data_IF_096912590290
#
_entry.id   IF_096912590290
#
_cell.length_a   1.000
_cell.length_b   1.000
_cell.length_c   1.000
_cell.angle_alpha   90.00
_cell.angle_beta   90.00
_cell.angle_gamma   90.00
#
_symmetry.space_group_name_H-M   'P 1'
#
loop_
_entity.id
_entity.type
_entity.pdbx_description
1 polymer ?
#
# COMPACT_ATOMS: atom_id res chain seq x y z
N UNK A 1 -3.66 14.57 15.59
CA UNK A 1 -4.83 14.88 15.46
C UNK A 1 -5.27 13.72 15.34
N UNK A 2 -5.02 12.82 14.49
CA UNK A 2 -5.68 11.66 14.31
C UNK A 2 -6.83 10.86 15.90
N UNK A 3 -5.17 10.17 16.80
CA UNK A 3 -5.50 9.84 18.28
C UNK A 3 -6.36 10.63 18.91
N UNK A 4 -6.57 11.77 18.66
CA UNK A 4 -7.23 12.95 19.71
C UNK A 4 -8.77 12.53 19.36
N UNK A 5 -8.83 11.73 17.85
CA UNK A 5 -10.23 11.92 17.36
C UNK A 5 -10.97 10.84 17.67
N UNK A 6 -10.48 9.51 17.69
CA UNK A 6 -10.21 7.98 17.69
C UNK A 6 -9.04 7.62 18.84
N UNK A 7 -9.99 7.77 20.23
CA UNK A 7 -8.90 7.46 21.75
C UNK A 7 -8.90 6.05 21.57
N UNK A 8 -9.66 4.99 21.15
CA UNK A 8 -10.21 3.66 21.24
C UNK A 8 -9.44 2.99 19.93
N UNK A 9 -8.41 1.61 20.82
CA UNK A 9 -7.17 1.28 20.58
C UNK A 9 -7.57 0.35 18.71
N UNK A 10 -8.06 -0.22 18.79
CA UNK A 10 -9.08 -1.36 18.02
C UNK A 10 -9.97 -0.17 17.24
N UNK A 11 -11.24 0.31 17.95
CA UNK A 11 -12.83 -0.30 16.86
C UNK A 11 -12.77 1.64 16.48
N UNK A 12 -13.38 1.42 14.88
CA UNK A 12 -13.50 2.65 14.52
C UNK A 12 -15.20 3.16 14.78
N UNK A 13 -15.85 4.34 15.24
CA UNK A 13 -16.97 4.54 15.29
C UNK A 13 -17.53 4.46 13.88
N UNK A 14 -18.78 4.37 13.96
CA UNK A 14 -19.36 3.99 12.44
C UNK A 14 -19.76 5.68 11.72
N UNK A 15 -19.43 6.91 12.78
CA UNK A 15 -19.22 7.73 12.57
C UNK A 15 -18.03 8.61 11.84
N UNK A 16 -16.72 7.60 12.11
CA UNK A 16 -15.70 7.97 12.07
C UNK A 16 -15.22 8.82 10.53
N UNK A 17 -16.45 7.91 9.30
CA UNK A 17 -15.86 8.63 7.62
C UNK A 17 -16.33 10.01 7.79
N UNK A 18 -17.53 10.00 8.86
CA UNK A 18 -18.48 11.51 8.23
C UNK A 18 -17.80 12.48 9.39
N UNK A 19 -16.98 12.11 10.77
CA UNK A 19 -15.94 13.33 11.32
C UNK A 19 -15.04 13.68 10.42
N UNK A 20 -14.27 12.53 10.11
CA UNK A 20 -13.16 12.41 8.81
C UNK A 20 -13.38 14.16 7.51
N UNK A 21 -14.40 13.54 6.99
CA UNK A 21 -15.05 14.35 5.99
C UNK A 21 -14.98 15.48 6.79
N UNK A 22 -16.03 15.83 7.89
CA UNK A 22 -16.04 17.18 7.97
C UNK A 22 -15.00 18.14 8.35
N UNK A 23 -14.19 17.48 8.96
CA UNK A 23 -12.78 17.75 9.61
C UNK A 23 -12.26 18.33 7.71
N UNK A 24 -11.88 17.49 6.78
CA UNK A 24 -11.45 17.64 5.73
C UNK A 24 -11.98 18.55 5.35
N UNK A 25 -13.24 18.58 5.51
CA UNK A 25 -14.30 19.72 4.75
C UNK A 25 -13.70 21.63 4.90
N UNK A 26 -13.78 21.27 6.42
CA UNK A 26 -13.19 22.65 7.67
C UNK A 26 -12.01 22.86 7.69
N UNK A 27 -11.23 22.16 6.23
CA UNK A 27 -9.48 22.38 6.59
C UNK A 27 -9.22 23.21 5.40
N UNK A 28 -8.55 24.15 4.98
CA UNK A 28 -7.71 24.90 4.42
C UNK A 28 -7.21 24.17 3.28
N UNK A 29 -7.21 22.89 2.32
CA UNK A 29 -6.27 22.02 1.30
C UNK A 29 -6.27 22.97 0.23
N UNK A 30 -4.76 23.08 -0.26
CA UNK A 30 -4.84 23.44 -2.05
C UNK A 30 -5.74 22.92 -2.48
N UNK A 31 -6.08 23.50 -3.39
CA UNK A 31 -6.86 22.78 -5.10
C UNK A 31 -6.07 22.12 -5.50
N UNK A 32 -4.68 21.83 -5.53
CA UNK A 32 -3.81 21.18 -6.18
C UNK A 32 -2.37 21.66 -5.49
N UNK A 33 -1.71 20.26 -5.47
CA UNK A 33 -0.27 20.04 -5.09
C UNK A 33 0.34 18.92 -5.44
N UNK A 34 1.67 19.12 -5.97
CA UNK A 34 2.45 18.09 -6.62
C UNK A 34 2.96 17.26 -5.20
N UNK A 35 2.60 15.82 -6.04
CA UNK A 35 3.04 14.40 -5.08
C UNK A 35 4.76 14.38 -4.88
N UNK A 36 4.41 14.34 -2.87
CA UNK A 36 5.19 14.95 -1.91
C UNK A 36 6.96 13.89 -3.14
N UNK A 37 6.36 12.15 -3.22
CA UNK A 37 7.14 11.41 -3.29
C UNK A 37 6.95 10.97 -4.68
N UNK A 38 6.57 11.78 -5.52
CA UNK A 38 6.55 11.95 -7.04
C UNK A 38 6.41 13.58 -7.76
N UNK A 39 7.31 14.26 -7.95
CA UNK A 39 7.51 15.52 -7.93
C UNK A 39 6.61 16.02 -9.53
N UNK A 40 6.86 14.38 -10.13
CA UNK A 40 6.26 14.92 -12.03
C UNK A 40 4.74 14.80 -11.79
N UNK A 41 4.25 14.07 -10.44
CA UNK A 41 2.38 13.71 -10.65
C UNK A 41 1.88 14.99 -9.93
N UNK A 42 1.01 15.97 -10.39
CA UNK A 42 0.16 16.79 -9.96
C UNK A 42 -1.16 16.17 -9.52
N UNK A 43 -1.93 16.63 -8.56
CA UNK A 43 -3.15 15.97 -7.90
C UNK A 43 -4.18 16.98 -7.55
N UNK A 44 -5.15 17.05 -7.96
CA UNK A 44 -6.14 17.95 -7.93
C UNK A 44 -7.03 17.67 -6.07
N UNK A 45 -7.99 18.51 -6.27
CA UNK A 45 -8.72 18.11 -4.77
C UNK A 45 -8.79 17.04 -4.08
N UNK A 46 -9.66 17.03 -2.61
CA UNK A 46 -9.45 15.64 -2.04
C UNK A 46 -10.92 15.14 -2.55
N UNK A 47 -11.19 13.98 -2.80
CA UNK A 47 -12.60 13.55 -2.59
C UNK A 47 -12.94 12.84 -1.49
N UNK A 48 -13.68 13.87 -0.33
CA UNK A 48 -14.09 13.30 0.72
C UNK A 48 -14.81 12.29 0.78
N UNK A 49 -15.57 11.69 0.05
CA UNK A 49 -16.38 10.19 -0.41
C UNK A 49 -15.69 8.99 -0.17
N UNK A 50 -14.70 9.23 -0.73
CA UNK A 50 -13.53 7.89 -0.98
C UNK A 50 -12.49 8.40 0.15
N UNK A 51 -12.62 9.01 1.08
CA UNK A 51 -11.62 9.26 1.79
C UNK A 51 -12.01 8.85 3.15
N UNK A 52 -10.89 7.85 4.17
CA UNK A 52 -11.33 7.37 5.07
C UNK A 52 -10.10 7.07 6.38
N UNK A 53 -10.64 6.79 7.66
CA UNK A 53 -9.74 6.30 8.35
C UNK A 53 -9.82 4.95 8.60
N UNK A 54 -8.43 4.48 8.71
CA UNK A 54 -8.11 2.91 8.77
C UNK A 54 -7.84 2.07 10.03
N UNK A 55 -8.63 1.25 10.09
CA UNK A 55 -8.84 0.53 11.13
C UNK A 55 -6.97 -0.10 11.73
N UNK A 56 -6.29 0.74 12.25
CA UNK A 56 -5.14 0.15 12.83
C UNK A 56 -4.99 0.76 14.20
N UNK A 57 -3.66 0.55 14.72
CA UNK A 57 -3.23 0.90 16.20
C UNK A 57 -2.99 2.30 15.96
N UNK A 58 -2.29 2.73 15.06
CA UNK A 58 -1.72 4.54 14.44
C UNK A 58 -2.76 5.25 13.38
N UNK A 59 -4.43 4.44 13.19
CA UNK A 59 -5.23 5.41 13.22
C UNK A 59 -4.99 6.40 11.71
N UNK A 60 -3.88 5.70 10.62
CA UNK A 60 -3.44 6.23 9.29
C UNK A 60 -4.99 6.86 8.58
N UNK A 61 -4.74 7.88 7.71
CA UNK A 61 -5.80 8.59 7.24
C UNK A 61 -5.71 7.91 5.72
N UNK A 62 -6.54 7.44 4.85
CA UNK A 62 -6.63 7.01 3.42
C UNK A 62 -7.78 8.28 3.06
N UNK A 63 -6.45 8.90 2.11
CA UNK A 63 -7.17 10.13 1.30
C UNK A 63 -6.58 9.56 -0.05
N UNK A 64 -7.99 10.44 -1.15
CA UNK A 64 -8.04 9.99 -2.52
C UNK A 64 -8.10 11.69 -2.84
N UNK A 65 -7.25 11.84 -3.90
CA UNK A 65 -7.41 13.00 -4.83
C UNK A 65 -8.07 12.86 -5.76
N UNK A 66 -8.26 13.45 -6.74
CA UNK A 66 -8.80 13.71 -8.00
C UNK A 66 -7.45 13.99 -8.85
N UNK A 67 -7.19 13.10 -10.07
CA UNK A 67 -6.53 13.42 -10.93
C UNK A 67 -6.27 14.91 -11.59
N UNK A 68 -5.17 14.99 -11.59
CA UNK A 68 -5.22 16.69 -12.92
C UNK A 68 -5.91 15.60 -14.40
N UNK A 69 -5.89 16.71 -14.85
CA UNK A 69 -6.27 16.66 -16.74
C UNK A 69 -5.29 16.33 -17.35
N UNK A 70 -4.84 15.72 -17.79
CA UNK A 70 -3.52 14.86 -18.39
C UNK A 70 -4.31 13.51 -19.00
N UNK A 71 -3.24 13.36 -20.01
CA UNK A 71 -3.64 12.11 -21.07
C UNK A 71 -3.21 10.81 -20.28
N UNK A 72 -3.12 10.62 -19.49
CA UNK A 72 -2.53 9.03 -18.98
C UNK A 72 -2.89 8.69 -17.95
N UNK A 73 -4.35 9.11 -16.95
CA UNK A 73 -4.82 8.07 -16.67
C UNK A 73 -6.17 9.56 -15.91
N UNK A 74 -7.23 9.14 -15.44
CA UNK A 74 -8.63 9.29 -15.18
C UNK A 74 -9.02 8.74 -13.62
N UNK A 75 -7.94 8.39 -12.97
CA UNK A 75 -7.80 7.46 -12.07
C UNK A 75 -7.65 8.14 -11.01
N UNK A 76 -7.86 8.16 -9.50
CA UNK A 76 -7.36 9.21 -8.78
C UNK A 76 -6.61 8.60 -7.78
N UNK A 77 -5.91 9.32 -7.54
CA UNK A 77 -4.43 9.28 -6.49
C UNK A 77 -4.72 8.94 -5.01
N UNK A 78 -4.36 7.94 -4.43
CA UNK A 78 -4.62 7.90 -3.01
C UNK A 78 -3.13 7.82 -2.42
N UNK A 79 -3.41 8.28 -1.89
CA UNK A 79 -2.30 8.28 -0.23
C UNK A 79 -2.67 8.39 1.22
N UNK A 80 -2.01 7.49 1.79
CA UNK A 80 -2.17 6.94 3.23
C UNK A 80 -0.78 8.50 3.95
N UNK A 81 -1.77 9.24 4.62
CA UNK A 81 -1.41 9.86 5.52
C UNK A 81 -1.28 9.00 7.21
N UNK A 82 0.14 9.25 7.46
CA UNK A 82 0.21 8.80 9.09
C UNK A 82 1.53 9.60 9.47
N UNK A 83 0.48 9.94 11.04
CA UNK A 83 0.71 10.47 12.00
C UNK A 83 1.07 9.49 13.26
N UNK A 84 2.81 9.41 13.80
CA UNK A 84 2.93 8.80 15.01
C UNK A 84 3.46 7.62 14.50
N UNK A 85 4.42 7.64 13.44
CA UNK A 85 5.22 6.48 12.89
C UNK A 85 6.16 7.34 12.16
N UNK A 86 7.58 6.62 12.10
CA UNK A 86 8.75 7.14 11.56
C UNK A 86 8.77 6.68 10.40
N UNK A 87 8.79 7.17 9.25
CA UNK A 87 8.51 6.83 7.95
C UNK A 87 10.00 6.92 7.26
N UNK A 88 11.31 7.12 7.95
CA UNK A 88 12.76 7.18 7.73
C UNK A 88 13.20 6.04 7.09
N UNK A 89 13.18 5.18 8.49
CA UNK A 89 13.44 3.59 7.90
C UNK A 89 12.80 2.96 6.70
N UNK A 90 11.50 3.41 6.82
CA UNK A 90 10.71 2.66 5.22
C UNK A 90 11.07 3.18 4.17
N UNK A 91 11.72 4.70 4.22
CA UNK A 91 11.89 5.10 3.44
C UNK A 91 13.37 4.40 2.87
N UNK A 92 14.40 4.43 3.96
CA UNK A 92 15.77 3.92 3.17
C UNK A 92 15.80 2.65 2.72
N UNK A 93 14.67 1.45 3.40
CA UNK A 93 14.19 -0.01 2.84
C UNK A 93 13.31 0.14 1.22
N UNK A 94 12.45 0.85 0.99
CA UNK A 94 12.13 1.20 -0.47
C UNK A 94 12.92 1.87 -1.53
N UNK A 95 14.13 2.83 -0.69
CA UNK A 95 14.56 3.85 -2.14
C UNK A 95 15.84 2.05 -2.05
N UNK A 96 16.61 1.35 -1.71
CA UNK A 96 17.18 0.56 -1.14
C UNK A 96 16.74 -0.62 -2.80
N UNK A 97 15.28 -0.95 -2.30
CA UNK A 97 14.73 -1.79 -3.41
C UNK A 97 14.18 -0.96 -4.80
N UNK A 98 13.90 0.07 -4.59
CA UNK A 98 14.35 0.29 -5.89
C UNK A 98 15.87 0.46 -6.87
N UNK A 99 16.98 0.34 -6.18
CA UNK A 99 18.35 0.48 -6.78
C UNK A 99 18.37 -1.19 -6.80
N UNK A 100 17.74 -1.80 -5.81
CA UNK A 100 18.31 -3.70 -6.33
C UNK A 100 17.23 -3.74 -7.60
N UNK A 101 16.17 -3.05 -7.60
CA UNK A 101 15.19 -3.03 -8.89
C UNK A 101 15.81 -3.03 -9.85
N UNK A 102 16.53 -1.33 -10.45
CA UNK A 102 17.64 -1.00 -11.23
C UNK A 102 18.55 -2.39 -11.48
N UNK A 103 19.49 -2.49 -10.13
CA UNK A 103 20.79 -3.29 -10.68
C UNK A 103 19.98 -4.89 -11.92
N UNK A 104 19.13 -5.23 -11.20
CA UNK A 104 18.58 -6.73 -11.92
C UNK A 104 18.03 -6.12 -13.62
N UNK A 105 17.36 -4.77 -13.62
CA UNK A 105 16.95 -4.70 -14.84
C UNK A 105 17.75 -4.57 -15.67
N UNK A 106 19.15 -3.91 -15.59
CA UNK A 106 20.55 -3.83 -16.22
C UNK A 106 20.81 -5.02 -16.46
N UNK A 107 20.91 -6.36 -16.13
CA UNK A 107 20.77 -7.52 -16.26
C UNK A 107 19.58 -8.06 -16.73
N UNK A 108 18.96 -7.56 -17.78
CA UNK A 108 17.69 -7.93 -18.04
C UNK A 108 16.54 -8.62 -16.97
N UNK A 109 16.73 -8.65 -15.91
CA UNK A 109 15.99 -9.30 -15.02
C UNK A 109 15.03 -8.20 -13.94
N UNK A 110 13.59 -8.72 -14.70
CA UNK A 110 12.45 -7.79 -14.14
C UNK A 110 11.69 -9.05 -13.52
N UNK A 111 12.05 -8.66 -11.93
CA UNK A 111 11.19 -9.49 -10.88
C UNK A 111 9.84 -8.62 -9.95
N UNK A 112 9.71 -8.16 -11.09
CA UNK A 112 8.44 -7.13 -10.24
C UNK A 112 8.40 -6.43 -9.03
N UNK A 113 9.21 -5.98 -8.62
CA UNK A 113 9.03 -5.48 -7.43
C UNK A 113 8.19 -4.55 -7.37
N UNK A 114 7.81 -3.51 -6.12
CA UNK A 114 6.75 -2.16 -6.24
C UNK A 114 7.44 -1.40 -5.14
N UNK A 115 8.39 -0.82 -5.50
CA UNK A 115 8.82 -0.11 -4.86
C UNK A 115 7.64 1.39 -4.44
N UNK A 116 6.53 1.35 -3.90
CA UNK A 116 6.16 2.34 -3.98
C UNK A 116 6.40 3.60 -3.06
N UNK A 117 6.00 4.67 -3.42
CA UNK A 117 6.38 6.20 -2.92
C UNK A 117 6.57 6.23 -1.48
N UNK A 118 7.17 6.91 -0.61
CA UNK A 118 7.23 6.54 0.86
C UNK A 118 7.80 8.02 1.29
N UNK A 119 7.02 8.91 1.75
CA UNK A 119 8.21 10.05 2.01
C UNK A 119 7.70 10.58 3.61
N UNK A 120 8.39 10.81 4.57
CA UNK A 120 8.52 11.62 5.79
C UNK A 120 8.18 12.91 5.77
N UNK A 121 7.40 13.54 6.15
CA UNK A 121 7.22 15.19 5.95
C UNK A 121 7.56 15.81 7.09
N UNK A 122 7.91 15.46 7.87
CA UNK A 122 8.43 15.79 9.66
C UNK A 122 8.67 14.64 10.57
N UNK A 123 8.80 15.21 12.04
CA UNK A 123 8.64 14.00 12.71
C UNK A 123 7.87 13.61 13.23
N UNK A 124 7.65 11.64 12.85
CA UNK A 124 6.65 11.02 12.87
C UNK A 124 5.64 10.82 11.93
N UNK A 125 5.32 12.05 11.21
CA UNK A 125 4.42 12.14 9.96
C UNK A 125 4.79 11.94 8.64
N UNK A 126 3.81 11.47 7.57
CA UNK A 126 4.82 11.05 6.54
C UNK A 126 3.19 10.72 5.90
N UNK A 127 4.13 10.32 4.05
CA UNK A 127 2.82 10.12 3.31
C UNK A 127 3.11 8.72 2.84
N UNK A 128 2.22 7.81 2.40
CA UNK A 128 3.07 7.03 1.89
C UNK A 128 1.50 6.49 0.56
N UNK A 129 2.25 6.04 -0.73
CA UNK A 129 1.07 5.56 -1.95
C UNK A 129 0.30 4.76 -1.79
N UNK A 130 -1.06 4.75 -2.06
CA UNK A 130 -1.71 3.64 -2.49
C UNK A 130 -1.33 2.80 -3.36
N UNK A 131 -1.05 1.60 -3.41
CA UNK A 131 -1.15 0.78 -4.31
C UNK A 131 -2.63 0.02 -5.04
N UNK A 132 -3.02 0.10 -5.60
CA UNK A 132 -4.19 0.15 -6.53
C UNK A 132 -4.38 -1.52 -6.70
N UNK A 133 -5.74 -2.16 -6.33
CA UNK A 133 -6.25 -3.56 -6.44
C UNK A 133 -5.40 -4.03 -5.95
N UNK A 134 -4.94 -4.17 -4.59
CA UNK A 134 -3.89 -5.17 -3.49
C UNK A 134 -4.71 -4.83 -2.37
N UNK A 135 -4.63 -6.42 -2.04
CA UNK A 135 -5.10 -7.06 -0.45
C UNK A 135 -3.73 -7.38 0.57
N UNK A 136 -3.57 -7.70 1.63
CA UNK A 136 -2.86 -8.00 2.69
C UNK A 136 -3.04 -9.60 2.35
N UNK A 137 -2.01 -10.26 2.72
CA UNK A 137 -1.94 -12.04 2.44
C UNK A 137 -3.00 -12.17 4.07
N UNK A 138 -3.32 -11.75 4.79
CA UNK A 138 -3.33 -12.36 5.81
C UNK A 138 -5.54 -11.45 5.78
N UNK A 139 -5.58 -10.49 4.82
CA UNK A 139 -6.96 -10.26 4.16
C UNK A 139 -7.60 -11.59 3.42
N UNK A 140 -6.54 -11.90 2.19
CA UNK A 140 -7.10 -12.88 1.60
C UNK A 140 -7.38 -14.49 2.13
N UNK A 141 -6.41 -14.69 2.90
CA UNK A 141 -6.78 -16.22 3.96
C UNK A 141 -7.72 -15.71 4.44
N UNK A 142 -8.67 -14.76 5.25
CA UNK A 142 -9.36 -15.01 6.21
C UNK A 142 -10.50 -15.07 5.15
N UNK A 143 -10.62 -14.16 3.89
CA UNK A 143 -11.51 -14.15 2.63
C UNK A 143 -12.19 -15.32 2.60
N UNK A 144 -11.10 -16.02 2.44
CA UNK A 144 -11.00 -17.51 1.60
C UNK A 144 -11.26 -18.94 2.61
N UNK A 145 -10.88 -18.83 3.48
CA UNK A 145 -10.44 -19.87 4.61
C UNK A 145 -11.48 -19.68 5.69
N UNK A 146 -12.41 -18.75 5.79
CA UNK A 146 -12.98 -18.93 6.87
C UNK A 146 -12.12 -19.13 8.60
N UNK A 147 -13.45 -19.58 9.38
CA UNK A 147 -12.41 -20.15 10.70
C UNK A 147 -11.41 -21.22 11.07
N UNK A 148 -11.13 -21.25 9.41
CA UNK A 148 -10.11 -22.44 9.31
C UNK A 148 -9.16 -22.25 8.30
N UNK A 149 -8.41 -20.63 8.01
CA UNK A 149 -7.89 -19.86 7.21
C UNK A 149 -6.24 -20.56 7.37
N UNK A 150 -6.16 -21.00 8.54
CA UNK A 150 -4.93 -20.99 8.82
C UNK A 150 -4.60 -21.97 8.51
N UNK A 151 -5.26 -23.15 8.00
CA UNK A 151 -4.95 -24.33 7.30
C UNK A 151 -4.92 -24.10 5.61
N UNK A 152 -5.40 -23.36 5.00
CA UNK A 152 -5.77 -23.42 3.78
C UNK A 152 -4.55 -23.26 2.74
N UNK A 153 -3.80 -23.87 2.70
CA UNK A 153 -2.36 -23.42 1.47
C UNK A 153 -2.95 -22.77 0.42
N UNK A 154 -4.65 -22.99 -0.15
CA UNK A 154 -4.90 -22.87 -1.60
C UNK A 154 -5.63 -21.77 -1.49
N UNK A 155 -5.49 -21.03 -0.54
CA UNK A 155 -6.53 -19.51 -0.35
C UNK A 155 -5.86 -18.47 -1.04
N UNK A 156 -4.92 -18.55 -1.14
CA UNK A 156 -3.90 -17.53 -2.12
C UNK A 156 -3.95 -17.73 -3.65
N UNK A 157 -4.03 -18.81 -3.92
CA UNK A 157 -4.34 -19.55 -5.13
C UNK A 157 -5.68 -19.12 -6.14
N UNK A 158 -6.75 -19.54 -4.94
CA UNK A 158 -8.12 -19.32 -5.92
C UNK A 158 -8.37 -18.17 -5.54
N UNK A 159 -7.69 -17.13 -4.95
CA UNK A 159 -8.19 -15.54 -4.69
C UNK A 159 -7.21 -14.71 -6.08
N UNK A 160 -6.34 -15.17 -6.84
CA UNK A 160 -5.66 -14.88 -7.92
C UNK A 160 -6.32 -15.29 -8.91
N UNK A 161 -7.03 -16.45 -8.74
CA UNK A 161 -7.89 -17.54 -9.62
C UNK A 161 -8.97 -16.34 -10.21
N UNK A 162 -10.22 -16.05 -9.03
CA UNK A 162 -10.82 -15.60 -8.98
C UNK A 162 -11.04 -14.08 -9.27
N UNK A 163 -9.50 -13.27 -9.83
CA UNK A 163 -9.25 -11.98 -9.90
C UNK A 163 -9.22 -12.17 -11.56
N UNK A 164 -9.05 -13.58 -12.09
CA UNK A 164 -8.75 -13.74 -13.99
C UNK A 164 -9.56 -14.15 -14.56
N UNK A 165 -10.48 -13.71 -15.45
CA UNK A 165 -11.68 -14.42 -15.84
C UNK A 165 -11.15 -15.16 -17.02
N UNK A 166 -10.07 -15.15 -17.45
CA UNK A 166 -9.26 -16.17 -18.54
C UNK A 166 -8.06 -16.79 -18.37
N UNK A 167 -7.79 -17.90 -18.36
CA UNK A 167 -6.84 -18.84 -18.49
C UNK A 167 -5.60 -18.36 -18.79
N UNK A 168 -5.49 -17.69 -19.63
CA UNK A 168 -4.04 -16.91 -20.09
C UNK A 168 -3.59 -15.59 -19.40
N UNK A 169 -4.17 -15.11 -18.50
CA UNK A 169 -4.36 -14.25 -17.49
C UNK A 169 -3.77 -14.50 -16.37
N UNK A 170 -4.16 -15.93 -16.14
CA UNK A 170 -4.09 -16.82 -14.53
C UNK A 170 -2.06 -16.94 -15.04
N UNK A 171 -1.94 -17.85 -16.00
CA UNK A 171 -0.27 -17.72 -16.23
C UNK A 171 0.28 -16.84 -15.97
N UNK A 172 -0.37 -15.64 -16.83
CA UNK A 172 0.75 -14.05 -16.44
C UNK A 172 0.73 -13.61 -14.77
N UNK A 173 0.01 -13.68 -14.46
CA UNK A 173 -0.58 -13.36 -13.00
C UNK A 173 0.00 -14.32 -11.63
N UNK A 174 0.30 -15.77 -12.02
CA UNK A 174 1.24 -16.28 -11.49
C UNK A 174 2.72 -16.58 -11.82
N UNK A 175 3.02 -15.72 -12.94
CA UNK A 175 4.58 -15.54 -13.26
C UNK A 175 4.66 -14.44 -12.84
N UNK A 176 4.66 -13.20 -12.64
CA UNK A 176 4.39 -12.46 -11.52
C UNK A 176 4.44 -12.75 -10.19
N UNK A 177 3.47 -13.25 -9.69
CA UNK A 177 3.86 -14.08 -8.43
C UNK A 177 5.30 -14.46 -8.18
N UNK A 178 5.49 -15.51 -8.84
CA UNK A 178 7.22 -15.88 -8.48
C UNK A 178 7.92 -14.92 -8.74
N UNK A 179 8.35 -14.03 -10.23
CA UNK A 179 9.28 -13.11 -10.41
C UNK A 179 9.33 -11.95 -8.90
N UNK A 180 7.98 -11.62 -8.42
CA UNK A 180 7.83 -10.63 -7.34
C UNK A 180 8.23 -11.46 -6.10
N UNK A 181 7.47 -12.50 -5.58
CA UNK A 181 8.51 -13.38 -4.51
C UNK A 181 9.61 -13.15 -4.44
N UNK A 182 10.05 -13.71 -5.68
CA UNK A 182 11.66 -14.82 -5.67
C UNK A 182 12.13 -12.92 -5.50
N UNK A 183 12.25 -11.78 -6.24
CA UNK A 183 12.79 -10.34 -5.78
C UNK A 183 12.90 -10.02 -4.50
N UNK A 184 11.70 -10.53 -3.19
CA UNK A 184 11.32 -9.61 -2.24
C UNK A 184 11.91 -10.75 -1.63
N UNK A 185 12.02 -12.19 -2.01
CA UNK A 185 12.56 -13.53 -0.82
C UNK A 185 14.50 -12.61 -0.58
N UNK A 186 14.79 -12.20 -1.92
CA UNK A 186 16.30 -11.70 -1.90
C UNK A 186 16.58 -10.82 -1.42
N UNK A 187 15.73 -9.80 -1.69
CA UNK A 187 15.79 -8.60 -1.43
C UNK A 187 15.58 -8.56 0.36
N UNK A 188 15.05 -8.95 0.85
CA UNK A 188 14.60 -9.02 2.02
C UNK A 188 16.06 -9.92 3.07
N UNK A 189 16.12 -11.11 2.56
CA UNK A 189 17.04 -12.21 3.40
C UNK A 189 18.15 -10.98 2.67
N UNK A 190 18.88 -10.31 2.00
CA UNK A 190 20.31 -9.31 1.92
C UNK A 190 19.95 -8.26 2.92
N UNK A 191 18.89 -7.78 3.48
CA UNK A 191 18.48 -6.44 4.11
C UNK A 191 18.34 -6.92 5.22
N UNK A 192 18.02 -8.40 5.83
CA UNK A 192 18.19 -9.26 7.01
C UNK A 192 16.88 -8.69 7.73
N UNK A 193 15.65 -8.17 7.05
CA UNK A 193 14.11 -7.71 7.15
C UNK A 193 13.30 -8.98 6.71
N UNK A 194 14.16 -10.38 6.92
CA UNK A 194 12.65 -11.11 6.60
C UNK A 194 11.72 -12.19 7.43
N UNK A 195 12.19 -11.48 8.63
CA UNK A 195 11.03 -11.61 9.38
C UNK A 195 9.76 -10.87 9.48
N UNK A 196 8.87 -11.86 8.60
CA UNK A 196 7.60 -10.64 8.29
C UNK A 196 6.23 -11.60 8.63
N UNK A 197 4.97 -10.71 8.73
CA UNK A 197 4.01 -11.32 9.36
C UNK A 197 2.71 -11.34 7.88
N UNK A 198 1.88 -11.72 7.86
CA UNK A 198 0.99 -11.82 6.41
C UNK A 198 -0.14 -10.39 6.41
N UNK A 199 0.05 -9.67 7.39
CA UNK A 199 -0.03 -8.83 7.37
C UNK A 199 0.69 -7.02 6.87
N UNK A 200 1.90 -8.04 6.63
CA UNK A 200 3.17 -6.95 6.06
C UNK A 200 3.14 -7.17 4.67
N UNK A 201 2.81 -8.28 4.00
CA UNK A 201 2.75 -8.89 2.85
C UNK A 201 1.60 -8.59 1.82
N UNK A 202 1.22 -7.76 0.75
CA UNK A 202 0.22 -7.60 -0.02
C UNK A 202 0.59 -8.30 -1.11
N UNK A 203 -0.65 -8.23 -1.97
CA UNK A 203 -0.51 -8.82 -3.27
C UNK A 203 -1.63 -8.33 -4.27
N UNK A 204 -1.18 -7.78 -5.46
CA UNK A 204 -1.86 -6.93 -6.45
C UNK A 204 -3.24 -8.16 -7.07
N UNK A 205 -3.66 -7.74 -7.50
CA UNK A 205 -5.19 -8.29 -8.22
C UNK A 205 -4.25 -9.06 -9.66
N UNK A 206 -2.95 -8.09 -10.09
CA UNK A 206 -2.34 -8.81 -11.25
C UNK A 206 -1.02 -9.96 -10.96
N UNK A 207 -1.65 -10.06 -9.53
CA UNK A 207 -0.87 -11.07 -9.12
C UNK A 207 1.28 -10.38 -8.31
N UNK A 208 1.60 -9.47 -8.15
CA UNK A 208 2.47 -8.84 -7.51
C UNK A 208 2.59 -8.99 -6.10
N UNK A 209 3.31 -9.76 -5.83
CA UNK A 209 3.69 -9.48 -4.30
C UNK A 209 4.51 -8.66 -4.52
N UNK A 210 4.06 -7.95 -3.05
CA UNK A 210 4.92 -6.33 -1.71
C UNK A 210 5.15 -6.48 -1.06
N UNK A 211 5.97 -6.91 -0.19
CA UNK A 211 5.83 -6.12 1.66
C UNK A 211 5.97 -4.57 1.51
N UNK A 212 5.33 -4.58 2.86
CA UNK A 212 4.87 -3.08 3.31
C UNK A 212 5.00 -3.11 4.99
N UNK A 213 5.54 -1.54 5.36
CA UNK A 213 5.59 -1.85 6.82
C UNK A 213 6.83 -2.19 7.47
N UNK A 214 8.28 -1.56 6.87
CA UNK A 214 9.74 -1.51 7.51
C UNK A 214 10.44 -1.36 8.30
N UNK A 215 9.40 -0.10 9.04
CA UNK A 215 9.65 0.62 10.25
C UNK A 215 9.54 -0.11 11.90
N UNK A 216 9.35 -1.16 11.37
CA UNK A 216 9.22 -2.03 12.91
C UNK A 216 10.15 -3.18 13.13
N UNK A 217 11.57 -3.71 11.72
CA UNK A 217 12.26 -4.31 11.91
C UNK A 217 13.88 -3.62 12.01
N UNK A 218 14.23 -2.98 11.74
CA UNK A 218 14.94 -1.90 11.44
C UNK A 218 15.37 -1.09 12.98
#
# INVERSE_FOLDING_TARGET
>A
ITKRLYPDKTDLPSTAPLKLQELLRNSNLPNEFLLPFDPRVRVGTILLDKSKVMASKKKPLWLEFSPMPSPTSSAPVGIIFKEGDDLRQDMLVIQTLAVMNSIWQEKSLDLNLIPYGCISTGQNIGMIEIVRNAATIAAVQKSHGGTTAAFRNDALFEWLKSKCPLQEIHYKTVERFVKSCAGYCVATYVLGIGDRHNDNIMITDQGNLFHIDFGHNL
#
